data_IF_586479045178
#
_entry.id   IF_586479045178
#
_cell.length_a   1.000
_cell.length_b   1.000
_cell.length_c   1.000
_cell.angle_alpha   90.00
_cell.angle_beta   90.00
_cell.angle_gamma   90.00
#
_symmetry.space_group_name_H-M   'P 1'
#
loop_
_entity.id
_entity.type
_entity.pdbx_description
1 polymer ?
#
# COMPACT_ATOMS: atom_id res chain seq x y z
N UNK A 1 37.42 13.63 8.55
CA UNK A 1 36.98 13.11 7.96
C UNK A 1 35.10 12.07 8.22
N UNK A 2 33.86 13.17 7.77
CA UNK A 2 32.79 11.98 8.33
C UNK A 2 32.67 10.73 7.23
N UNK A 3 32.51 9.84 7.97
CA UNK A 3 32.17 8.55 7.38
C UNK A 3 30.58 8.41 6.81
N UNK A 4 30.59 8.73 5.71
CA UNK A 4 29.16 8.55 4.97
C UNK A 4 28.74 7.17 5.19
N UNK A 5 27.82 7.05 5.96
CA UNK A 5 27.12 5.98 6.38
C UNK A 5 26.43 5.47 5.26
N UNK A 6 26.96 4.25 4.24
CA UNK A 6 26.21 3.65 3.21
C UNK A 6 24.80 2.88 3.95
N UNK A 7 23.62 3.30 3.45
CA UNK A 7 22.32 2.91 3.28
C UNK A 7 22.07 1.74 2.07
N UNK A 8 21.97 0.39 2.64
CA UNK A 8 21.46 -0.54 2.12
C UNK A 8 20.19 -0.15 0.68
N UNK A 9 20.04 -1.02 -0.06
CA UNK A 9 18.81 -0.45 -1.16
C UNK A 9 17.51 -1.06 -0.45
N UNK A 10 17.04 -1.98 0.27
CA UNK A 10 16.12 -2.26 0.73
C UNK A 10 16.05 -1.45 1.56
N UNK A 11 16.65 -1.37 2.61
CA UNK A 11 16.83 -0.09 3.54
C UNK A 11 16.19 1.17 3.25
N UNK A 12 16.48 1.87 2.17
CA UNK A 12 16.03 2.93 1.48
C UNK A 12 14.83 3.02 0.78
N UNK A 13 14.59 2.06 0.24
CA UNK A 13 13.45 1.39 -0.14
C UNK A 13 12.30 1.66 1.10
N UNK A 14 12.45 0.99 1.68
CA UNK A 14 11.20 0.80 3.07
C UNK A 14 11.53 2.73 3.38
N UNK A 15 12.27 3.27 3.65
CA UNK A 15 12.25 4.41 3.24
C UNK A 15 11.22 5.71 3.04
N UNK A 16 11.51 5.27 1.67
CA UNK A 16 10.65 5.73 0.86
C UNK A 16 9.58 5.29 0.70
N UNK A 17 9.30 4.25 1.39
CA UNK A 17 7.55 3.57 1.01
C UNK A 17 7.10 4.09 1.85
N UNK A 18 7.64 4.90 3.38
CA UNK A 18 7.37 5.36 4.82
C UNK A 18 6.48 6.90 4.20
N UNK A 19 7.72 7.57 3.33
CA UNK A 19 7.77 8.67 2.90
C UNK A 19 6.61 8.80 1.70
N UNK A 20 6.29 7.89 0.84
CA UNK A 20 5.13 7.56 -0.52
C UNK A 20 4.49 6.57 -0.21
N UNK A 21 3.59 6.22 0.78
CA UNK A 21 2.69 5.02 0.73
C UNK A 21 1.76 5.21 -0.53
N UNK A 22 1.63 5.78 -0.93
CA UNK A 22 0.75 6.12 -2.10
C UNK A 22 1.13 5.98 -3.23
N UNK A 23 2.29 6.15 -3.86
CA UNK A 23 2.40 5.94 -5.00
C UNK A 23 4.00 4.85 -5.26
N UNK A 24 4.32 4.71 -4.11
CA UNK A 24 5.57 3.25 -3.87
C UNK A 24 4.60 1.88 -3.48
N UNK A 25 3.74 1.99 -4.63
CA UNK A 25 2.81 0.49 -4.46
C UNK A 25 3.42 -0.78 -4.53
N UNK A 26 4.60 -1.31 -4.74
CA UNK A 26 5.52 -2.40 -4.57
C UNK A 26 6.04 -2.94 -3.22
N UNK A 27 5.31 -4.24 -3.18
CA UNK A 27 5.82 -4.22 -1.70
C UNK A 27 7.28 -4.72 -1.50
N UNK A 28 7.74 -5.18 0.11
CA UNK A 28 8.94 -4.82 -0.13
C UNK A 28 9.76 -6.26 -0.51
N UNK A 29 8.73 -7.30 0.15
CA UNK A 29 9.28 -8.72 -0.86
C UNK A 29 9.32 -8.81 -2.27
N UNK A 30 8.69 -8.12 -3.44
CA UNK A 30 8.68 -7.68 -4.52
C UNK A 30 10.05 -7.38 -4.51
N UNK A 31 9.88 -5.68 -4.24
CA UNK A 31 11.13 -5.00 -4.43
C UNK A 31 12.54 -5.97 -4.58
N UNK A 32 12.52 -6.66 -3.45
CA UNK A 32 13.94 -7.35 -2.61
C UNK A 32 13.78 -8.32 -3.72
N UNK A 33 12.95 -8.99 -4.01
CA UNK A 33 13.16 -10.27 -4.95
C UNK A 33 13.68 -10.28 -6.19
N UNK A 34 12.49 -9.36 -6.96
CA UNK A 34 12.57 -8.82 -8.17
C UNK A 34 13.46 -8.09 -8.36
N UNK A 35 14.22 -6.95 -7.63
CA UNK A 35 14.71 -5.43 -8.15
C UNK A 35 16.03 -5.75 -7.44
N UNK A 36 16.42 -5.93 -6.18
CA UNK A 36 17.58 -6.05 -5.15
C UNK A 36 18.17 -6.83 -5.40
N UNK A 37 17.59 -8.47 -5.46
CA UNK A 37 18.34 -9.63 -6.10
C UNK A 37 18.44 -9.57 -7.58
N UNK A 38 17.55 -9.02 -8.29
CA UNK A 38 18.17 -8.86 -9.92
C UNK A 38 19.61 -8.18 -9.95
N UNK A 39 19.38 -7.09 -9.49
CA UNK A 39 20.44 -5.96 -9.56
C UNK A 39 21.80 -6.55 -8.92
N UNK A 40 21.60 -7.50 -7.89
CA UNK A 40 22.57 -8.34 -7.52
C UNK A 40 23.03 -9.70 -8.24
N UNK A 41 22.24 -10.32 -8.87
CA UNK A 41 22.45 -11.51 -10.00
C UNK A 41 23.02 -10.86 -10.88
N UNK A 42 22.44 -9.55 -11.88
CA UNK A 42 22.99 -9.22 -13.15
C UNK A 42 24.20 -8.75 -13.14
N UNK A 43 24.84 -8.47 -11.84
CA UNK A 43 26.26 -7.79 -11.58
C UNK A 43 27.02 -9.06 -11.01
N UNK A 44 26.26 -10.00 -11.14
CA UNK A 44 27.62 -11.21 -10.49
C UNK A 44 27.30 -12.53 -11.56
N UNK A 45 26.45 -12.63 -11.95
CA UNK A 45 25.93 -14.14 -12.74
C UNK A 45 25.55 -13.84 -13.98
N UNK A 46 24.77 -12.49 -14.68
CA UNK A 46 23.42 -12.24 -15.59
C UNK A 46 22.71 -13.22 -15.86
N UNK A 47 21.65 -12.33 -15.44
CA UNK A 47 20.13 -13.08 -16.04
C UNK A 47 19.97 -13.98 -17.69
N UNK A 48 19.81 -15.24 -17.41
CA UNK A 48 19.34 -15.77 -18.31
C UNK A 48 18.24 -16.34 -18.81
N UNK A 49 17.26 -15.67 -17.96
CA UNK A 49 15.68 -15.95 -18.13
C UNK A 49 15.07 -14.38 -18.47
N UNK A 50 14.73 -14.07 -19.65
CA UNK A 50 14.21 -13.10 -20.18
C UNK A 50 12.95 -12.01 -19.69
N UNK A 51 12.05 -13.58 -19.02
CA UNK A 51 10.80 -13.30 -18.48
C UNK A 51 11.42 -12.76 -16.71
N UNK A 52 12.10 -13.07 -16.50
CA UNK A 52 12.77 -12.47 -15.10
C UNK A 52 13.48 -11.06 -15.14
N UNK A 53 14.20 -10.68 -16.53
CA UNK A 53 14.32 -9.37 -16.91
C UNK A 53 13.87 -8.88 -16.87
N UNK A 54 12.16 -9.05 -17.85
CA UNK A 54 11.59 -7.75 -18.20
C UNK A 54 10.63 -7.63 -16.69
N UNK A 55 10.42 -8.95 -16.09
CA UNK A 55 9.81 -8.29 -15.05
C UNK A 55 10.73 -7.36 -13.63
N UNK A 56 11.70 -7.46 -13.42
CA UNK A 56 12.48 -6.41 -13.06
C UNK A 56 12.38 -5.28 -13.51
N UNK A 57 12.50 -5.13 -14.66
CA UNK A 57 12.49 -3.78 -15.45
C UNK A 57 11.08 -3.22 -14.84
N UNK A 58 10.20 -3.66 -15.31
CA UNK A 58 9.29 -3.19 -15.15
C UNK A 58 8.72 -2.26 -13.31
N UNK A 59 9.29 -3.91 -12.40
CA UNK A 59 8.93 -3.27 -11.37
C UNK A 59 10.09 -2.27 -10.89
N UNK A 60 11.03 -2.00 -11.75
CA UNK A 60 11.95 -0.86 -11.62
C UNK A 60 11.05 0.67 -11.75
N UNK A 61 10.82 0.40 -13.23
CA UNK A 61 9.64 1.31 -13.40
C UNK A 61 8.77 2.05 -12.72
N UNK A 62 7.91 0.91 -11.64
CA UNK A 62 7.13 0.88 -10.67
C UNK A 62 7.34 2.02 -9.58
N UNK A 63 8.64 1.78 -9.21
CA UNK A 63 9.65 2.99 -8.39
C UNK A 63 9.69 3.87 -8.83
N UNK A 64 10.55 4.06 -10.14
CA UNK A 64 10.99 5.27 -10.33
C UNK A 64 10.19 6.12 -10.96
N UNK A 65 9.25 6.03 -11.49
CA UNK A 65 8.25 6.89 -12.23
C UNK A 65 7.25 7.69 -11.03
N UNK A 66 6.85 6.81 -9.95
CA UNK A 66 6.64 7.93 -8.78
C UNK A 66 7.50 8.76 -8.10
N UNK A 67 9.10 8.44 -8.14
CA UNK A 67 10.17 9.31 -7.63
C UNK A 67 10.47 10.74 -8.86
N UNK A 68 10.35 9.86 -10.01
CA UNK A 68 10.18 11.37 -11.15
C UNK A 68 9.19 12.19 -10.93
N UNK A 69 8.06 11.47 -10.54
CA UNK A 69 6.50 13.21 -10.51
C UNK A 69 7.08 13.79 -9.20
N UNK A 70 7.39 13.27 -7.65
CA UNK A 70 7.69 13.78 -6.56
C UNK A 70 9.08 14.61 -6.89
N UNK A 71 10.14 14.29 -7.57
CA UNK A 71 11.00 15.04 -7.83
C UNK A 71 10.85 15.97 -8.53
N UNK A 72 9.64 16.11 -9.88
CA UNK A 72 9.53 17.28 -10.92
C UNK A 72 10.37 17.10 -11.87
N UNK A 73 10.57 15.78 -12.11
CA UNK A 73 11.78 15.15 -13.32
C UNK A 73 11.18 15.14 -14.31
N UNK A 74 11.56 15.22 -15.42
CA UNK A 74 10.88 15.08 -16.96
C UNK A 74 11.30 13.71 -16.89
N UNK A 75 10.09 13.16 -17.73
CA UNK A 75 10.00 11.62 -17.50
C UNK A 75 10.44 11.42 -19.36
N UNK A 76 10.93 12.18 -19.85
CA UNK A 76 11.08 11.92 -21.09
C UNK A 76 12.82 12.26 -21.23
N UNK A 77 13.29 13.33 -20.47
CA UNK A 77 15.03 13.15 -20.14
C UNK A 77 15.50 12.11 -19.44
N UNK A 78 14.65 11.65 -18.74
CA UNK A 78 15.29 10.63 -17.54
C UNK A 78 15.20 9.32 -18.39
N UNK A 79 14.35 8.57 -19.09
CA UNK A 79 14.01 7.24 -19.85
C UNK A 79 14.59 8.02 -21.49
N UNK A 80 14.82 8.75 -22.10
CA UNK A 80 15.49 9.45 -23.19
C UNK A 80 15.38 8.28 -24.30
N UNK A 81 16.47 7.39 -24.52
CA UNK A 81 16.23 6.47 -26.12
C UNK A 81 14.90 5.46 -25.22
N UNK A 82 15.15 4.80 -24.55
CA UNK A 82 14.13 4.01 -23.37
C UNK A 82 13.15 4.02 -23.61
N UNK A 83 12.24 5.66 -23.52
CA UNK A 83 10.75 5.79 -23.45
C UNK A 83 10.29 5.38 -23.88
N UNK A 84 10.12 4.69 -24.90
CA UNK A 84 9.05 3.85 -26.27
C UNK A 84 8.99 2.72 -25.53
N UNK A 85 10.07 1.83 -24.89
CA UNK A 85 10.31 0.51 -24.64
C UNK A 85 9.33 0.57 -23.00
N UNK A 86 9.46 1.94 -22.26
CA UNK A 86 9.31 1.75 -21.05
C UNK A 86 7.68 1.85 -21.10
N UNK A 87 6.73 2.50 -22.08
CA UNK A 87 5.35 3.07 -22.24
C UNK A 87 4.54 1.54 -22.98
N UNK A 88 5.87 0.75 -23.70
CA UNK A 88 4.93 -0.55 -23.97
C UNK A 88 5.16 -1.57 -22.85
N UNK A 89 6.19 -1.53 -22.20
CA UNK A 89 6.38 -2.47 -21.11
C UNK A 89 5.25 -1.94 -19.88
N UNK A 90 5.01 -0.78 -19.68
CA UNK A 90 3.76 -0.60 -18.73
C UNK A 90 2.15 -0.90 -19.35
N UNK A 91 2.15 -0.46 -20.53
CA UNK A 91 0.72 -0.67 -21.16
C UNK A 91 0.50 -2.49 -21.30
N UNK A 92 1.93 -3.45 -21.47
CA UNK A 92 1.57 -4.54 -21.88
C UNK A 92 0.93 -5.02 -20.54
N UNK A 93 1.54 -4.54 -18.88
CA UNK A 93 1.33 -5.12 -17.89
C UNK A 93 -0.19 -4.38 -17.45
N UNK A 94 -0.30 -3.28 -17.72
CA UNK A 94 -1.81 -3.09 -17.51
C UNK A 94 -2.55 -4.03 -18.17
N UNK A 95 -2.23 -4.46 -19.41
CA UNK A 95 -3.59 -5.26 -19.98
C UNK A 95 -3.78 -6.55 -19.60
N UNK A 96 -2.41 -7.20 -19.25
CA UNK A 96 -2.23 -8.09 -18.23
C UNK A 96 -3.21 -8.26 -16.62
N UNK A 97 -2.99 -7.08 -15.83
CA UNK A 97 -3.69 -6.89 -14.63
C UNK A 97 -5.14 -6.99 -15.05
N UNK A 98 -5.50 -6.15 -16.30
CA UNK A 98 -6.88 -5.83 -16.33
C UNK A 98 -7.03 -7.72 -16.88
N UNK A 99 -6.62 -8.41 -17.38
CA UNK A 99 -6.96 -9.87 -18.17
C UNK A 99 -6.97 -10.35 -16.42
N UNK A 100 -6.29 -10.58 -15.43
CA UNK A 100 -6.04 -11.21 -14.41
C UNK A 100 -7.67 -10.78 -13.21
N UNK A 101 -7.75 -9.69 -13.68
CA UNK A 101 -9.11 -9.30 -12.77
C UNK A 101 -10.29 -9.55 -13.01
N UNK A 102 -10.22 -9.71 -14.34
CA UNK A 102 -11.36 -10.28 -15.24
C UNK A 102 -11.60 -11.65 -14.88
N UNK A 103 -10.15 -12.55 -15.07
CA UNK A 103 -10.34 -13.65 -14.78
C UNK A 103 -11.21 -14.08 -13.28
N UNK A 104 -10.48 -13.36 -12.22
CA UNK A 104 -10.55 -13.49 -10.73
C UNK A 104 -12.54 -13.45 -10.59
N UNK A 105 -12.83 -12.18 -11.64
CA UNK A 105 -13.75 -11.66 -10.86
C UNK A 105 -14.66 -13.09 -11.83
N UNK A 106 -14.56 -13.28 -12.65
CA UNK A 106 -15.44 -14.27 -13.86
C UNK A 106 -15.18 -15.40 -12.90
N UNK A 107 -14.76 -16.10 -12.59
CA UNK A 107 -14.44 -17.17 -11.23
C UNK A 107 -15.17 -16.75 -10.40
N UNK A 108 -15.23 -15.85 -9.43
CA UNK A 108 -15.93 -15.60 -7.84
C UNK A 108 -17.20 -15.09 -8.34
N UNK A 109 -17.69 -14.63 -8.97
CA UNK A 109 -18.83 -14.70 -9.60
C UNK A 109 -19.47 -16.03 -10.05
N UNK A 110 -19.03 -16.91 -10.40
CA UNK A 110 -19.28 -18.15 -10.98
C UNK A 110 -19.22 -19.35 -9.15
N UNK A 111 -18.36 -19.07 -8.67
CA UNK A 111 -18.35 -19.79 -7.25
C UNK A 111 -19.49 -19.17 -6.60
N UNK A 112 -20.10 -17.80 -6.51
CA UNK A 112 -20.81 -17.19 -5.66
C UNK A 112 -22.32 -18.19 -6.25
N UNK A 113 -22.72 -17.89 -7.28
CA UNK A 113 -23.80 -18.27 -7.99
C UNK A 113 -23.91 -19.92 -7.43
N UNK A 114 -22.90 -20.63 -8.09
CA UNK A 114 -23.05 -22.14 -7.90
C UNK A 114 -23.25 -22.70 -6.33
N UNK A 115 -22.77 -21.63 -5.18
CA UNK A 115 -22.43 -22.30 -3.83
C UNK A 115 -24.08 -21.87 -2.95
N UNK A 116 -24.59 -20.22 -3.35
CA UNK A 116 -25.92 -20.00 -2.57
C UNK A 116 -26.86 -19.57 -4.18
N UNK A 117 -26.84 -19.56 -5.07
CA UNK A 117 -27.92 -19.49 -6.22
C UNK A 117 -28.75 -20.34 -5.92
N UNK A 118 -29.15 -21.82 -4.96
CA UNK A 118 -30.02 -22.47 -4.78
C UNK A 118 -31.07 -21.80 -3.11
N UNK A 119 -30.01 -20.79 -2.48
CA UNK A 119 -30.48 -20.36 -1.53
C UNK A 119 -32.06 -19.31 -1.63
N UNK A 120 -32.65 -19.29 -0.76
CA UNK A 120 -34.00 -17.93 -0.36
C UNK A 120 -32.84 -16.78 0.09
N UNK A 121 -33.65 -15.56 -0.42
CA UNK A 121 -32.80 -14.36 0.10
C UNK A 121 -32.65 -14.17 1.54
N UNK A 122 -33.73 -14.81 1.81
CA UNK A 122 -33.75 -14.94 3.61
C UNK A 122 -32.57 -16.12 4.50
N UNK A 123 -32.22 -17.03 3.96
CA UNK A 123 -31.28 -17.92 4.45
C UNK A 123 -30.07 -17.18 3.86
N UNK A 124 -29.91 -16.89 2.30
CA UNK A 124 -28.46 -15.77 1.93
C UNK A 124 -28.36 -15.03 3.06
N UNK A 125 -28.97 -13.88 3.88
CA UNK A 125 -29.07 -12.99 4.49
C UNK A 125 -28.78 -13.74 5.84
N UNK A 126 -28.63 -14.58 6.72
CA UNK A 126 -28.52 -15.72 7.77
C UNK A 126 -26.83 -16.12 7.41
N UNK A 127 -26.71 -16.52 6.39
CA UNK A 127 -25.56 -17.13 6.02
C UNK A 127 -24.24 -16.11 5.97
N UNK A 128 -24.70 -14.86 5.40
CA UNK A 128 -23.76 -13.99 5.18
C UNK A 128 -23.54 -13.37 5.94
N UNK A 129 -24.24 -13.02 6.63
CA UNK A 129 -23.84 -12.00 8.28
C UNK A 129 -23.14 -13.34 8.97
N UNK A 130 -23.43 -14.51 9.40
CA UNK A 130 -22.79 -15.35 9.76
C UNK A 130 -21.31 -15.27 9.39
N UNK A 131 -20.75 -15.33 7.97
CA UNK A 131 -19.40 -15.39 7.49
C UNK A 131 -19.23 -14.03 7.95
N UNK A 132 -19.83 -12.96 7.73
CA UNK A 132 -19.49 -11.25 7.65
C UNK A 132 -18.54 -11.21 9.06
N UNK A 133 -19.14 -11.69 10.25
CA UNK A 133 -18.74 -11.78 11.48
C UNK A 133 -18.18 -12.57 11.95
N UNK A 134 -17.39 -13.92 11.75
CA UNK A 134 -16.55 -15.10 11.59
C UNK A 134 -15.23 -14.64 10.71
N UNK A 135 -15.04 -13.41 9.58
CA UNK A 135 -14.31 -12.99 8.88
C UNK A 135 -12.97 -12.30 10.00
N UNK A 136 -11.82 -13.22 9.82
CA UNK A 136 -10.57 -12.83 10.93
C UNK A 136 -10.28 -11.41 10.60
N UNK A 137 -10.56 -10.46 9.66
CA UNK A 137 -10.35 -9.33 9.21
C UNK A 137 -11.81 -7.94 10.24
N UNK A 138 -12.53 -8.98 10.39
CA UNK A 138 -13.88 -7.83 11.78
C UNK A 138 -13.10 -7.07 12.64
N UNK A 139 -12.91 -5.76 12.58
CA UNK A 139 -12.80 -5.14 14.01
C UNK A 139 -11.60 -4.59 14.05
N UNK A 140 -10.67 -5.04 12.69
CA UNK A 140 -9.15 -3.95 12.97
C UNK A 140 -8.99 -3.30 12.49
N UNK A 141 -8.48 -2.53 13.26
CA UNK A 141 -7.90 -0.62 12.47
C UNK A 141 -7.07 -0.95 11.21
N UNK A 142 -6.59 -1.58 10.81
CA UNK A 142 -5.95 -2.14 9.51
C UNK A 142 -6.90 -3.06 8.20
N UNK A 143 -8.59 -2.79 8.85
CA UNK A 143 -9.24 -3.19 7.51
C UNK A 143 -10.52 -2.14 7.73
N UNK A 144 -11.00 -2.56 6.71
CA UNK A 144 -12.37 -1.29 6.20
C UNK A 144 -13.25 -2.10 6.05
N UNK A 145 -14.84 -2.08 5.36
CA UNK A 145 -15.30 -2.68 4.92
C UNK A 145 -15.84 -2.50 3.88
N UNK A 146 -15.80 -3.35 2.51
CA UNK A 146 -16.48 -2.61 1.04
C UNK A 146 -17.13 -3.86 0.58
N UNK A 147 -17.91 -2.95 -0.76
CA UNK A 147 -18.62 -4.32 -1.47
C UNK A 147 -17.63 -4.73 -2.29
N UNK A 148 -18.05 -5.82 -2.71
CA UNK A 148 -17.57 -6.80 -3.53
C UNK A 148 -17.65 -6.56 -5.01
N UNK A 149 -17.04 -6.43 -5.79
CA UNK A 149 -17.34 -6.25 -7.46
C UNK A 149 -17.46 -7.45 -8.14
N UNK A 150 -17.49 -8.62 -7.21
CA UNK A 150 -17.71 -9.87 -7.64
C UNK A 150 -19.32 -10.02 -7.20
N UNK A 151 -19.74 -10.55 -6.39
CA UNK A 151 -20.76 -10.61 -5.49
C UNK A 151 -21.84 -9.50 -5.07
N UNK A 152 -21.55 -8.70 -4.98
CA UNK A 152 -22.17 -7.54 -4.11
C UNK A 152 -22.54 -7.64 -2.89
N UNK A 153 -21.82 -8.57 -2.10
CA UNK A 153 -22.22 -8.59 -0.29
C UNK A 153 -20.23 -7.88 0.23
N UNK A 154 -20.52 -7.70 0.95
CA UNK A 154 -19.28 -7.36 1.68
C UNK A 154 -18.26 -7.94 1.91
N UNK A 155 -16.60 -7.45 1.56
CA UNK A 155 -15.64 -7.66 2.16
C UNK A 155 -15.01 -7.25 2.56
N UNK A 156 -13.46 -7.00 3.06
CA UNK A 156 -12.69 -6.32 3.17
C UNK A 156 -11.67 -5.85 2.91
N UNK A 157 -11.31 -4.69 2.53
CA UNK A 157 -10.04 -4.29 2.17
C UNK A 157 -9.00 -4.07 3.64
N UNK A 158 -7.99 -4.31 3.46
CA UNK A 158 -6.94 -4.70 4.43
C UNK A 158 -5.49 -3.82 4.10
N UNK A 159 -4.82 -3.49 4.96
CA UNK A 159 -3.51 -2.54 4.29
C UNK A 159 -3.36 -1.91 5.55
N UNK A 160 -1.79 -0.99 5.36
CA UNK A 160 -1.33 -0.01 6.27
C UNK A 160 -1.89 1.05 6.79
N UNK A 161 -1.43 1.14 7.95
CA UNK A 161 -2.06 2.64 8.04
C UNK A 161 -1.06 3.65 8.83
N UNK A 162 -1.66 5.10 8.05
CA UNK A 162 -0.61 6.20 8.35
C UNK A 162 -1.32 7.03 9.32
N UNK A 163 -0.60 8.12 9.66
CA UNK A 163 -1.52 9.50 10.22
C UNK A 163 -1.07 10.22 9.41
N UNK A 164 -2.16 10.95 8.71
CA UNK A 164 -2.24 12.16 7.97
C UNK A 164 -2.76 13.26 8.79
N UNK A 165 -2.51 14.49 8.24
CA UNK A 165 -3.22 15.81 8.84
C UNK A 165 -4.21 16.34 7.81
N UNK A 166 -5.53 16.94 8.31
CA UNK A 166 -6.74 16.64 7.91
C UNK A 166 -7.01 18.33 8.18
N UNK A 167 -7.69 19.02 7.26
CA UNK A 167 -8.29 20.77 7.36
C UNK A 167 -9.29 20.27 8.56
N UNK A 168 -10.20 21.65 8.70
CA UNK A 168 -11.43 21.15 9.31
C UNK A 168 -12.74 20.68 9.10
N UNK A 169 -12.36 20.68 7.49
CA UNK A 169 -13.40 19.76 6.78
C UNK A 169 -13.26 18.51 6.37
N UNK A 170 -12.02 17.96 7.11
CA UNK A 170 -11.60 16.73 6.85
C UNK A 170 -11.12 16.22 5.41
N UNK A 171 -10.75 16.86 4.78
CA UNK A 171 -9.96 17.08 3.50
C UNK A 171 -8.20 16.71 4.41
N UNK A 172 -7.41 15.85 3.56
CA UNK A 172 -6.17 15.58 4.06
C UNK A 172 -5.30 17.03 2.99
N UNK A 173 -4.77 17.73 3.60
CA UNK A 173 -4.62 19.18 3.13
C UNK A 173 -2.95 19.52 3.84
N UNK A 174 -2.05 18.45 4.05
CA UNK A 174 -0.85 18.75 4.23
C UNK A 174 0.06 19.20 5.86
N UNK A 175 0.86 19.67 6.04
CA UNK A 175 1.33 20.44 7.31
C UNK A 175 0.29 21.45 7.97
N UNK A 176 -0.09 21.82 7.03
CA UNK A 176 -0.87 23.41 7.79
C UNK A 176 -2.09 22.97 8.53
N UNK A 177 -2.69 21.52 9.02
CA UNK A 177 -3.87 21.38 9.39
C UNK A 177 -3.36 20.40 10.58
N UNK A 178 -4.60 21.08 12.39
CA UNK A 178 -4.01 20.60 13.07
C UNK A 178 -4.34 19.47 13.58
N UNK A 179 -5.77 18.49 12.91
CA UNK A 179 -6.36 17.15 13.32
C UNK A 179 -5.61 16.53 12.65
N UNK A 180 -5.02 15.12 13.54
CA UNK A 180 -5.09 14.13 12.75
C UNK A 180 -5.88 13.11 12.44
N UNK A 181 -5.85 12.84 11.57
CA UNK A 181 -6.44 11.19 10.91
C UNK A 181 -5.51 10.48 10.93
N UNK A 182 -6.26 9.18 11.10
CA UNK A 182 -5.91 7.73 10.44
C UNK A 182 -5.88 6.73 9.07
N UNK A 183 -5.72 7.38 8.11
CA UNK A 183 -5.93 6.74 6.74
C UNK A 183 -5.55 5.12 6.51
N UNK A 184 -6.32 4.62 6.18
CA UNK A 184 -5.80 3.36 5.49
C UNK A 184 -5.80 3.21 3.90
N UNK A 185 -4.27 2.67 4.11
CA UNK A 185 -4.24 2.51 2.72
C UNK A 185 -4.13 0.70 2.19
N UNK A 186 -4.93 0.66 1.59
CA UNK A 186 -5.38 -0.85 1.55
C UNK A 186 -4.26 -1.33 0.20
N UNK A 187 -3.87 -2.71 0.61
CA UNK A 187 -3.33 -3.43 -0.40
C UNK A 187 -3.84 -4.47 -0.62
N UNK A 188 -5.03 -5.08 -0.15
CA UNK A 188 -5.53 -6.43 -0.29
C UNK A 188 -6.97 -6.12 -0.25
N UNK A 189 -7.92 -6.55 -0.96
CA UNK A 189 -9.39 -6.99 -0.82
C UNK A 189 -9.43 -8.40 -0.88
N UNK A 190 -10.10 -8.58 0.42
CA UNK A 190 -10.75 -10.48 0.25
C UNK A 190 -12.12 -10.23 0.22
N UNK A 191 -12.95 -10.94 0.03
CA UNK A 191 -14.35 -11.17 0.23
C UNK A 191 -14.53 -12.77 0.86
N UNK A 192 -14.88 -13.21 1.83
CA UNK A 192 -15.56 -14.28 2.17
C UNK A 192 -16.46 -14.75 1.50
N UNK A 193 -17.20 -14.27 1.21
CA UNK A 193 -18.69 -14.97 0.30
C UNK A 193 -18.13 -15.37 -0.82
N UNK A 194 -17.77 -14.99 -1.87
CA UNK A 194 -17.30 -15.63 -2.83
C UNK A 194 -16.19 -16.05 -3.28
N UNK A 195 -14.97 -15.64 -2.39
CA UNK A 195 -13.98 -16.24 -2.69
C UNK A 195 -12.76 -14.80 -3.18
N UNK A 196 -13.29 -13.97 -3.78
CA UNK A 196 -12.71 -13.35 -4.72
C UNK A 196 -11.59 -12.34 -3.69
N UNK A 197 -10.11 -12.35 -4.26
CA UNK A 197 -9.33 -11.92 -3.76
C UNK A 197 -8.09 -10.67 -4.69
N UNK A 198 -7.86 -9.73 -4.30
CA UNK A 198 -7.36 -8.86 -5.30
C UNK A 198 -6.69 -8.34 -4.48
N UNK A 199 -5.05 -7.51 -4.92
CA UNK A 199 -3.69 -7.55 -4.56
C UNK A 199 -3.17 -5.89 -5.00
N UNK A 200 -2.79 -5.14 -4.55
CA UNK A 200 -2.28 -4.20 -5.02
C UNK A 200 -2.76 -3.48 -6.20
N UNK A 201 -2.00 -3.60 -7.54
CA UNK A 201 -2.57 -2.72 -9.05
C UNK A 201 -3.77 -3.37 -9.29
N UNK A 202 -4.60 -4.72 -8.75
CA UNK A 202 -5.81 -5.40 -9.13
C UNK A 202 -6.99 -4.12 -8.66
N UNK A 203 -6.33 -3.86 -6.90
CA UNK A 203 -7.27 -2.90 -6.09
C UNK A 203 -7.77 -1.32 -7.32
N UNK A 204 -6.82 -0.86 -7.78
CA UNK A 204 -6.47 0.32 -8.66
C UNK A 204 -7.68 0.12 -10.14
N UNK A 205 -7.67 -0.78 -10.56
CA UNK A 205 -8.44 -1.14 -11.63
C UNK A 205 -9.96 -1.81 -11.18
N UNK A 206 -9.95 -2.00 -10.20
CA UNK A 206 -11.00 -2.75 -9.91
C UNK A 206 -12.18 -1.78 -9.11
N UNK A 207 -11.75 -0.21 -9.53
CA UNK A 207 -12.79 0.57 -8.49
C UNK A 207 -12.85 0.84 -7.23
N UNK A 208 -11.98 -0.06 -6.45
CA UNK A 208 -11.98 -0.22 -4.75
C UNK A 208 -11.14 1.30 -4.61
N UNK A 209 -11.41 1.70 -3.33
CA UNK A 209 -11.11 3.24 -2.54
C UNK A 209 -9.60 2.25 -2.15
N UNK A 210 -8.51 3.13 -2.78
CA UNK A 210 -6.94 3.14 -2.80
C UNK A 210 -6.88 3.85 -1.17
N UNK A 211 -7.41 4.67 -0.69
CA UNK A 211 -7.48 5.62 0.98
C UNK A 211 -8.59 5.57 1.08
N UNK A 212 -8.48 4.85 2.85
CA UNK A 212 -9.74 5.24 3.38
C UNK A 212 -9.53 6.08 4.47
N UNK A 213 -10.01 7.40 5.48
CA UNK A 213 -10.24 7.81 6.12
C UNK A 213 -10.83 7.05 7.48
N UNK A 214 -10.08 6.57 8.26
CA UNK A 214 -10.63 5.60 9.30
C UNK A 214 -11.42 6.41 10.79
N UNK A 215 -12.21 6.06 11.13
CA UNK A 215 -12.71 6.77 12.90
C UNK A 215 -12.16 6.54 13.89
N UNK A 216 -10.86 5.40 13.82
CA UNK A 216 -10.17 5.19 14.62
C UNK A 216 -9.45 6.53 15.27
N UNK A 217 -8.58 6.67 16.61
CA UNK A 217 -8.04 7.25 17.23
C UNK A 217 -6.80 7.19 15.98
N UNK A 218 -6.20 8.42 16.22
CA UNK A 218 -4.67 8.42 15.37
C UNK A 218 -3.71 8.27 16.29
N UNK A 219 -4.01 8.51 17.44
CA UNK A 219 -2.98 8.59 18.88
C UNK A 219 -2.16 7.57 19.29
N UNK A 220 -2.68 6.39 18.99
CA UNK A 220 -1.86 5.47 19.19
C UNK A 220 -0.69 4.95 18.17
N UNK A 221 -0.71 6.31 17.14
CA UNK A 221 0.06 5.11 15.99
C UNK A 221 0.97 7.11 15.27
N UNK A 222 0.62 7.60 16.43
CA UNK A 222 1.99 9.39 16.46
C UNK A 222 3.03 8.58 16.78
N UNK A 223 4.33 8.98 16.16
CA UNK A 223 5.50 9.41 16.77
C UNK A 223 5.56 9.76 17.78
N UNK A 224 6.19 8.96 19.01
CA UNK A 224 6.75 10.09 20.32
C UNK A 224 7.55 11.22 18.93
N UNK A 225 6.84 12.46 19.80
CA UNK A 225 8.05 13.37 19.23
C UNK A 225 9.00 13.67 20.68
N UNK A 226 9.99 13.53 19.81
CA UNK A 226 11.57 13.08 20.31
C UNK A 226 12.23 14.75 21.06
N UNK A 227 10.94 15.56 20.82
CA UNK A 227 11.68 16.92 21.51
C UNK A 227 10.92 17.25 23.05
N UNK A 228 10.00 16.17 23.07
CA UNK A 228 9.29 16.42 24.28
C UNK A 228 9.85 15.51 25.59
N UNK A 229 11.33 14.46 25.19
CA UNK A 229 12.01 14.05 25.94
C UNK A 229 13.20 15.21 26.50
N UNK A 230 13.22 15.83 26.20
CA UNK A 230 14.47 17.08 26.46
C UNK A 230 14.21 17.80 27.42
N UNK A 231 13.97 17.89 28.61
CA UNK A 231 13.74 18.69 29.33
C UNK A 231 13.75 17.93 31.26
N UNK A 232 14.25 17.08 30.89
CA UNK A 232 14.54 16.17 32.55
C UNK A 232 15.88 16.90 33.14
N UNK A 233 16.45 18.11 32.87
CA UNK A 233 17.46 18.82 33.68
C UNK A 233 16.97 19.59 34.52
N UNK A 234 15.81 19.46 35.51
CA UNK A 234 15.66 19.93 36.28
C UNK A 234 16.90 20.07 37.64
N UNK A 235 17.50 21.26 37.22
CA UNK A 235 19.00 21.92 37.89
C UNK A 235 18.24 22.19 38.97
N UNK A 236 18.47 20.86 40.35
CA UNK A 236 18.46 21.60 41.62
C UNK A 236 19.21 22.75 42.11
N UNK A 237 19.11 23.98 42.13
CA UNK A 237 19.23 24.67 42.54
C UNK A 237 19.84 24.96 44.16
N UNK A 238 20.66 24.22 44.52
CA UNK A 238 21.40 24.22 45.60
C UNK A 238 22.39 25.98 45.65
N UNK A 239 21.84 26.59 46.15
CA UNK A 239 22.07 27.52 46.24
C UNK A 239 23.08 27.42 47.89
N UNK A 240 24.15 26.85 48.15
CA UNK A 240 24.94 26.69 49.54
C UNK A 240 25.71 28.33 50.24
N UNK A 241 25.47 29.18 49.73
CA UNK A 241 26.29 30.64 50.77
C UNK A 241 25.46 31.50 50.66
N UNK A 242 24.53 31.75 51.13
CA UNK A 242 24.03 33.23 51.60
C UNK A 242 24.13 33.02 53.13
N UNK A 243 25.08 33.85 53.73
CA UNK A 243 25.99 33.68 55.28
C UNK A 243 26.77 35.13 55.14
#
# INVERSE_FOLDING_TARGET
MTRIKTLGVVAAYKRCRTLLPRELTVDEKAFASELANARNGVAHVGMHDAAEAQQAVVTCFRVIDPLLTLLQADVQDFWGTYRALHDQLNEKRADAIQLDLTVKLTKSRSLFASRYGSLTEAEQLVVFEAITMGSPFSGRDTSARQDCPACGKTGWLSGWLNVEWANAEGQIDGEDSDDPVLVLHPGLFACPICGLTLEDDELEHADLPLEIVTQHDPTPYMEPDPDFYHDDNFEYDRNPYSE
#
